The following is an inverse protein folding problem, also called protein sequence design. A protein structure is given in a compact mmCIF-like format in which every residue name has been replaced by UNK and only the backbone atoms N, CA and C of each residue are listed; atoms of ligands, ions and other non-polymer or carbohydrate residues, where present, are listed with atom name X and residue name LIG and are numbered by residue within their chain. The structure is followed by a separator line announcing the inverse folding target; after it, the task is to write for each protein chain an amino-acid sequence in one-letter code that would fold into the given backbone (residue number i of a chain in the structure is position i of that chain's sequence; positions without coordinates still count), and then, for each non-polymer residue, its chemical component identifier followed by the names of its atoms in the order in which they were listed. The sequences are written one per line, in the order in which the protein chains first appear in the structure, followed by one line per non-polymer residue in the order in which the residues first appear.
data_IF_037912488351
#
_entry.id   IF_037912488351
#
_cell.length_a   1.000
_cell.length_b   1.000
_cell.length_c   1.000
_cell.angle_alpha   90.00
_cell.angle_beta   90.00
_cell.angle_gamma   90.00
#
_symmetry.space_group_name_H-M   'P 1'
#
loop_
_entity.id
_entity.type
_entity.pdbx_description
1 polymer ?
#
# COMPACT_ATOMS: atom_id res chain seq x y z
N UNK A 1 11.06 -11.64 -0.76
CA UNK A 1 9.98 -11.33 -0.04
C UNK A 1 10.44 -10.29 -0.60
N UNK A 2 9.34 -9.22 -0.76
CA UNK A 2 9.46 -7.41 -1.21
C UNK A 2 9.33 -6.98 0.57
N UNK A 3 9.27 -7.58 1.15
CA UNK A 3 9.69 -6.56 2.31
C UNK A 3 10.95 -6.44 2.81
N UNK A 4 11.82 -7.21 2.47
CA UNK A 4 13.46 -6.57 2.28
C UNK A 4 13.51 -5.81 1.45
N UNK A 5 13.12 -5.22 0.32
CA UNK A 5 13.36 -4.27 -0.64
C UNK A 5 13.06 -2.98 0.18
N UNK A 6 11.59 -3.15 1.15
CA UNK A 6 11.01 -1.47 1.51
C UNK A 6 12.01 -0.94 2.38
N UNK A 7 12.97 -1.12 2.61
CA UNK A 7 14.06 -0.45 3.77
C UNK A 7 14.78 1.01 2.68
N UNK A 8 15.13 -0.08 1.02
CA UNK A 8 15.69 0.72 0.21
C UNK A 8 14.82 1.37 -0.56
N UNK A 9 13.55 1.51 -0.79
CA UNK A 9 12.28 2.13 -1.22
C UNK A 9 11.89 3.47 -0.59
N UNK A 10 12.23 3.75 1.08
CA UNK A 10 12.06 4.26 1.86
C UNK A 10 13.29 5.05 2.18
N UNK A 11 13.91 4.79 1.57
CA UNK A 11 15.75 5.35 2.17
C UNK A 11 15.70 7.01 1.61
N UNK A 12 15.57 7.56 2.30
CA UNK A 12 16.28 9.21 1.70
C UNK A 12 14.65 9.93 1.56
N UNK A 13 13.39 9.43 1.95
CA UNK A 13 12.16 9.93 1.88
C UNK A 13 11.88 10.64 3.29
N UNK A 14 11.84 11.75 3.54
CA UNK A 14 11.18 12.81 4.59
C UNK A 14 9.85 12.37 4.49
N UNK A 15 8.69 11.66 5.80
CA UNK A 15 7.66 11.60 5.81
C UNK A 15 7.58 12.06 7.25
N UNK A 16 6.30 12.57 7.89
CA UNK A 16 5.57 12.26 8.91
C UNK A 16 5.32 11.02 9.58
N UNK A 17 4.37 10.04 8.35
CA UNK A 17 3.96 9.06 8.64
C UNK A 17 4.23 7.51 7.84
N UNK A 18 4.35 6.69 8.01
CA UNK A 18 4.59 5.28 7.09
C UNK A 18 3.50 4.52 7.04
N UNK A 19 3.10 4.73 6.09
CA UNK A 19 1.51 3.66 5.89
C UNK A 19 1.80 2.46 5.20
N UNK A 20 1.83 1.40 5.49
CA UNK A 20 1.58 0.17 4.60
C UNK A 20 0.88 -1.02 5.39
N UNK A 21 1.04 -1.56 4.13
CA UNK A 21 0.31 -3.27 4.67
C UNK A 21 0.70 -3.61 5.74
N UNK A 22 -0.13 -4.87 5.78
CA UNK A 22 0.21 -5.69 7.35
C UNK A 22 1.63 -6.71 6.76
N UNK A 23 1.56 -7.18 5.48
CA UNK A 23 2.55 -7.71 5.01
C UNK A 23 4.05 -7.32 5.68
N UNK A 24 4.16 -5.86 5.33
CA UNK A 24 5.33 -5.26 5.70
C UNK A 24 5.66 -4.61 7.58
N UNK A 25 4.87 -5.55 8.51
CA UNK A 25 5.10 -5.55 9.60
C UNK A 25 6.40 -6.73 9.92
N UNK A 26 7.53 -5.50 9.81
CA UNK A 26 8.51 -6.64 10.26
C UNK A 26 9.70 -5.49 10.66
N UNK A 27 10.20 -5.74 11.86
CA UNK A 27 10.80 -5.13 12.95
C UNK A 27 12.18 -4.65 12.27
N UNK A 28 12.40 -4.49 11.26
CA UNK A 28 13.69 -3.57 10.62
C UNK A 28 12.98 -2.38 9.48
N UNK A 29 11.80 -2.57 9.24
CA UNK A 29 10.89 -1.63 8.46
C UNK A 29 10.27 -0.31 9.43
N UNK A 30 10.40 -1.07 10.60
CA UNK A 30 9.86 -0.57 12.00
C UNK A 30 10.49 0.32 12.44
N UNK A 31 11.90 -0.30 12.86
CA UNK A 31 13.11 0.45 13.30
C UNK A 31 13.77 1.54 12.05
N UNK A 32 13.80 0.93 10.88
CA UNK A 32 14.37 2.35 10.09
C UNK A 32 13.35 3.35 9.90
N UNK A 33 11.96 3.36 10.04
CA UNK A 33 10.98 4.52 9.98
C UNK A 33 10.69 5.01 11.52
N UNK A 34 10.96 4.68 12.59
CA UNK A 34 11.74 5.54 13.66
C UNK A 34 12.77 5.63 13.39
N UNK A 35 13.96 5.46 13.29
CA UNK A 35 15.29 6.10 13.10
C UNK A 35 15.18 7.60 12.48
N UNK A 36 14.22 6.90 10.66
CA UNK A 36 13.96 8.52 10.16
C UNK A 36 13.10 9.35 10.45
N UNK A 37 12.36 9.47 11.75
CA UNK A 37 11.08 10.23 12.52
C UNK A 37 10.06 10.20 12.27
N UNK A 38 9.79 9.12 11.23
CA UNK A 38 8.48 8.78 10.22
C UNK A 38 7.56 7.91 11.50
N UNK A 39 6.23 7.91 11.80
CA UNK A 39 5.30 7.37 12.93
C UNK A 39 4.79 6.41 11.72
N UNK A 40 5.07 4.85 12.20
CA UNK A 40 5.03 3.61 11.20
C UNK A 40 3.16 3.66 11.65
N UNK A 41 2.28 3.77 10.73
CA UNK A 41 0.95 3.39 10.87
C UNK A 41 0.73 1.99 9.76
N UNK A 42 1.04 0.75 10.79
CA UNK A 42 1.68 -0.42 9.84
C UNK A 42 0.65 -1.47 10.63
N UNK A 43 -0.61 -2.17 10.53
CA UNK A 43 -1.15 -2.90 10.99
C UNK A 43 -0.68 -4.27 11.27
N UNK A 44 -0.09 -4.58 12.52
CA UNK A 44 0.50 -5.88 13.49
C UNK A 44 -0.45 -6.86 12.39
N UNK A 45 0.97 -8.16 12.15
CA UNK A 45 1.14 -8.81 11.69
C UNK A 45 -0.04 -9.79 12.50
N UNK A 46 -0.90 -10.69 12.02
CA UNK A 46 -1.93 -11.35 13.11
C UNK A 46 -1.16 -12.51 13.55
N UNK A 47 -0.06 -13.11 13.53
CA UNK A 47 0.89 -14.26 14.14
C UNK A 47 2.01 -13.50 14.63
N UNK A 48 2.03 -12.15 15.00
CA UNK A 48 2.71 -11.45 15.93
C UNK A 48 2.82 -11.15 17.49
N UNK A 49 3.58 -11.78 18.25
CA UNK A 49 3.45 -12.66 19.66
C UNK A 49 3.07 -11.21 20.50
N UNK A 50 3.20 -9.64 20.18
CA UNK A 50 2.79 -8.47 21.01
C UNK A 50 1.82 -8.18 19.54
N UNK A 51 0.53 -7.94 20.29
CA UNK A 51 -0.49 -7.02 18.95
C UNK A 51 0.45 -5.60 19.50
N UNK A 52 0.97 -4.65 18.44
CA UNK A 52 1.26 -3.45 18.79
C UNK A 52 -0.12 -2.95 18.49
N UNK A 53 0.20 -1.38 19.17
CA UNK A 53 -1.25 -0.32 19.03
C UNK A 53 -1.23 0.17 17.67
N UNK A 54 -2.06 0.53 16.63
CA UNK A 54 -1.76 1.78 15.77
C UNK A 54 -2.92 2.40 15.58
N UNK A 55 -3.34 3.51 14.85
CA UNK A 55 -4.14 4.42 14.68
C UNK A 55 -4.75 4.12 13.50
N UNK A 56 -5.87 3.12 13.84
CA UNK A 56 -6.47 2.49 12.91
C UNK A 56 -7.80 2.80 11.98
N UNK A 57 -7.85 4.43 12.47
CA UNK A 57 -8.69 5.73 12.06
C UNK A 57 -7.88 5.70 10.96
N UNK A 58 -6.62 6.45 11.07
CA UNK A 58 -5.71 6.68 9.93
C UNK A 58 -5.08 5.98 8.78
N UNK A 59 -4.83 4.63 9.26
CA UNK A 59 -4.41 4.03 8.58
C UNK A 59 -6.27 3.34 7.30
N UNK A 60 -7.18 3.61 7.99
CA UNK A 60 -8.71 3.20 7.35
C UNK A 60 -8.50 4.11 6.08
N UNK A 61 -8.63 5.57 6.64
CA UNK A 61 -8.87 6.86 5.71
C UNK A 61 -7.80 7.37 4.86
N UNK A 62 -6.78 6.55 5.41
CA UNK A 62 -5.54 6.83 3.77
C UNK A 62 -5.06 6.04 3.15
N UNK A 63 -5.32 4.38 3.49
CA UNK A 63 -5.66 3.39 2.17
C UNK A 63 -6.97 3.63 1.59
N UNK A 64 -7.76 4.12 1.71
CA UNK A 64 -8.89 3.61 1.08
C UNK A 64 -8.36 4.80 -0.08
N UNK A 65 -8.01 6.27 -0.36
CA UNK A 65 -7.06 6.90 -0.87
C UNK A 65 -6.93 6.45 -2.09
N UNK A 66 -5.85 5.85 -1.66
CA UNK A 66 -4.39 4.87 -1.77
C UNK A 66 -4.94 3.73 -3.29
N UNK A 67 -6.15 2.78 -2.49
CA UNK A 67 -7.15 1.98 -3.18
C UNK A 67 -7.59 2.56 -4.43
N UNK A 68 -8.18 3.71 -3.92
CA UNK A 68 -9.28 4.50 -5.01
C UNK A 68 -8.56 4.68 -6.19
N UNK A 69 -6.69 5.18 -6.23
CA UNK A 69 -5.73 5.55 -6.93
C UNK A 69 -5.33 4.61 -7.73
N UNK A 70 -4.85 3.33 -6.58
CA UNK A 70 -4.73 2.13 -7.57
C UNK A 70 -5.83 1.35 -8.67
N UNK A 71 -6.94 1.68 -8.21
CA UNK A 71 -8.20 1.53 -8.97
C UNK A 71 -8.52 1.65 -10.21
N UNK A 72 -7.93 3.04 -10.27
CA UNK A 72 -8.12 3.94 -11.53
C UNK A 72 -6.91 3.88 -12.33
N UNK A 73 -5.97 3.68 -11.99
CA UNK A 73 -4.31 3.38 -12.41
C UNK A 73 -5.01 2.12 -13.03
N UNK A 74 -5.31 1.33 -12.69
CA UNK A 74 -5.74 -0.75 -12.64
C UNK A 74 -6.49 -0.42 -13.79
N UNK A 75 -7.85 0.19 -14.06
CA UNK A 75 -8.89 0.13 -14.98
C UNK A 75 -8.27 0.75 -16.28
N UNK A 76 -7.04 2.16 -15.90
CA UNK A 76 -7.01 2.13 -17.22
C UNK A 76 -5.71 2.25 -17.93
N UNK A 77 -4.63 0.81 -16.87
CA UNK A 77 -3.66 -0.08 -17.80
C UNK A 77 -4.60 -1.05 -18.64
N UNK A 78 -5.82 -1.66 -17.81
CA UNK A 78 -6.48 -2.60 -18.60
C UNK A 78 -6.96 -2.22 -19.72
N UNK A 79 -7.53 -1.17 -19.73
CA UNK A 79 -8.01 -0.37 -21.33
C UNK A 79 -7.16 -0.62 -22.50
N UNK A 80 -5.72 -0.04 -21.40
CA UNK A 80 -4.82 0.38 -22.67
C UNK A 80 -3.68 -0.76 -23.57
N UNK A 81 -3.90 -2.14 -22.34
CA UNK A 81 -3.57 -3.54 -22.38
C UNK A 81 -4.19 -4.60 -23.18
N UNK A 82 -5.93 -3.72 -23.53
CA UNK A 82 -7.04 -4.59 -23.85
C UNK A 82 -6.62 -6.28 -23.03
N UNK A 83 -7.14 -5.70 -21.67
CA UNK A 83 -7.16 -6.99 -20.83
C UNK A 83 -8.27 -7.80 -20.70
N UNK A 84 -9.76 -7.01 -21.34
CA UNK A 84 -10.59 -7.86 -21.37
C UNK A 84 -10.82 -8.96 -22.43
N UNK A 85 -11.24 -10.06 -22.38
CA UNK A 85 -11.17 -10.83 -22.97
C UNK A 85 -12.60 -11.16 -23.99
N UNK A 86 -13.43 -10.03 -24.11
CA UNK A 86 -14.65 -10.08 -24.94
C UNK A 86 -14.46 -9.09 -25.12
N UNK A 87 -14.32 -8.72 -26.87
CA UNK A 87 -14.91 -7.02 -27.74
C UNK A 87 -15.78 -6.46 -26.60
N UNK A 88 -16.92 -6.80 -26.16
CA UNK A 88 -18.20 -5.99 -25.66
C UNK A 88 -17.59 -6.11 -24.81
N UNK A 89 -16.96 -6.18 -23.65
CA UNK A 89 -16.24 -6.03 -22.18
C UNK A 89 -15.27 -4.98 -22.08
N UNK A 90 -14.60 -4.93 -23.49
CA UNK A 90 -13.55 -4.07 -24.05
C UNK A 90 -14.18 -2.72 -23.89
N UNK A 91 -14.97 -2.78 -25.40
CA UNK A 91 -16.04 -1.24 -25.89
C UNK A 91 -16.84 -0.94 -24.33
N UNK A 92 -17.24 -1.66 -23.52
CA UNK A 92 -17.87 -1.19 -22.17
C UNK A 92 -16.87 -0.75 -21.20
N UNK A 93 -15.85 -0.82 -20.97
CA UNK A 93 -14.68 -0.40 -20.55
C UNK A 93 -14.22 0.82 -20.94
N UNK A 94 -14.09 0.94 -22.28
CA UNK A 94 -13.78 2.27 -23.17
C UNK A 94 -14.95 3.41 -22.73
N UNK A 95 -16.07 3.62 -22.83
CA UNK A 95 -17.34 4.24 -22.86
C UNK A 95 -17.63 4.54 -21.54
N UNK A 96 -17.23 4.40 -20.69
CA UNK A 96 -17.42 4.35 -19.21
C UNK A 96 -16.30 5.64 -18.32
#
# INVERSE_FOLDING_TARGET
ADCKEAVHLIEGISAEILLADRGYDTNDILAYAVSAGMEPVIPPKRNRKEQRDYDKYLYKKLRHLVENCFLTLKRWRGIATRYAKTSDAFIAAVHV
#
